data_IF_743945098364
#
_entry.id   IF_743945098364
#
_cell.length_a   1.000
_cell.length_b   1.000
_cell.length_c   1.000
_cell.angle_alpha   90.00
_cell.angle_beta   90.00
_cell.angle_gamma   90.00
#
_symmetry.space_group_name_H-M   'P 1'
#
loop_
_entity.id
_entity.type
_entity.pdbx_description
1 polymer ?
#
# COMPACT_ATOMS: atom_id res chain seq x y z
N UNK A 1 -3.56 15.44 -11.47
CA UNK A 1 -3.43 13.87 -10.93
C UNK A 1 -2.36 13.95 -10.06
N UNK A 2 -0.95 13.95 -10.28
CA UNK A 2 -0.03 13.83 -9.51
C UNK A 2 -0.11 15.03 -8.13
N UNK A 3 -0.35 16.07 -8.52
CA UNK A 3 -0.30 17.59 -8.14
C UNK A 3 -1.04 17.63 -6.77
N UNK A 4 -2.27 16.47 -6.77
CA UNK A 4 -3.39 16.68 -6.04
C UNK A 4 -2.74 15.70 -4.57
N UNK A 5 -1.90 14.44 -5.42
CA UNK A 5 -1.65 13.35 -4.10
C UNK A 5 -0.42 14.37 -3.47
N UNK A 6 0.60 15.30 -3.65
CA UNK A 6 1.12 15.84 -2.94
C UNK A 6 0.68 17.20 -2.46
N UNK A 7 -0.39 17.72 -3.05
CA UNK A 7 -1.16 18.83 -1.99
C UNK A 7 -2.25 18.28 -1.13
N UNK A 8 -2.28 16.46 -1.18
CA UNK A 8 -3.22 16.40 -0.11
C UNK A 8 -2.05 15.47 0.98
N UNK A 9 -0.82 15.32 0.79
CA UNK A 9 -0.02 14.44 1.67
C UNK A 9 0.09 13.19 1.36
N UNK A 10 -0.38 12.83 0.13
CA UNK A 10 -0.82 11.19 -0.23
C UNK A 10 0.44 10.71 -0.80
N UNK A 11 1.70 10.89 -0.42
CA UNK A 11 3.11 10.27 -0.79
C UNK A 11 3.81 10.79 0.39
N UNK A 12 4.16 9.65 0.62
CA UNK A 12 5.33 9.25 1.93
C UNK A 12 6.74 8.41 1.09
N UNK A 13 7.86 9.33 1.94
CA UNK A 13 9.16 8.80 1.77
C UNK A 13 9.53 8.02 3.11
N UNK A 14 9.81 6.67 3.27
CA UNK A 14 10.11 6.21 4.15
C UNK A 14 11.51 5.84 4.23
N UNK A 15 12.32 6.06 5.36
CA UNK A 15 13.57 6.50 5.27
C UNK A 15 14.10 4.45 6.34
N UNK A 16 12.88 4.09 6.63
CA UNK A 16 13.34 2.84 6.84
C UNK A 16 12.72 1.46 6.53
N UNK A 17 13.66 0.45 5.81
CA UNK A 17 13.30 -0.72 5.36
C UNK A 17 12.44 -1.49 6.24
N UNK A 18 10.82 -2.02 5.20
CA UNK A 18 10.65 -2.82 6.06
C UNK A 18 10.85 -4.38 6.18
N UNK A 19 10.84 -4.92 7.06
CA UNK A 19 11.50 -6.28 6.91
C UNK A 19 10.94 -7.06 6.21
N UNK A 20 9.95 -7.00 5.72
CA UNK A 20 9.38 -7.86 4.30
C UNK A 20 8.22 -7.25 3.66
N UNK A 21 7.23 -7.98 2.71
CA UNK A 21 6.78 -7.47 2.02
C UNK A 21 5.04 -6.80 2.67
N UNK A 22 5.12 -8.06 3.74
CA UNK A 22 3.68 -7.37 4.03
C UNK A 22 3.71 -6.05 4.94
N UNK A 23 4.97 -6.11 5.43
CA UNK A 23 4.98 -4.92 6.58
C UNK A 23 5.68 -3.43 5.57
N UNK A 24 5.89 -3.48 4.00
CA UNK A 24 5.62 -2.92 3.15
C UNK A 24 4.36 -2.38 2.60
N UNK A 25 3.62 -2.99 2.54
CA UNK A 25 2.31 -2.76 2.42
C UNK A 25 1.66 -2.48 3.50
N UNK A 26 1.84 -2.68 4.92
CA UNK A 26 1.18 -2.22 6.15
C UNK A 26 1.56 -0.04 5.88
N UNK A 27 3.08 0.08 5.56
CA UNK A 27 4.12 0.82 5.60
C UNK A 27 3.17 2.41 4.56
N UNK A 28 3.05 1.15 3.52
CA UNK A 28 2.16 2.27 2.21
C UNK A 28 1.22 2.67 2.32
N UNK A 29 0.14 1.84 3.51
CA UNK A 29 -1.41 2.52 3.70
C UNK A 29 -0.92 3.21 4.88
N UNK A 30 -0.30 3.60 5.38
CA UNK A 30 -0.38 4.28 6.61
C UNK A 30 -0.84 5.71 6.33
N UNK A 31 -0.24 6.58 5.51
CA UNK A 31 -0.65 7.77 5.28
C UNK A 31 -2.55 7.96 4.87
N UNK A 32 -2.64 6.96 3.91
CA UNK A 32 -4.29 6.98 3.54
C UNK A 32 -5.17 6.66 4.43
N UNK A 33 -4.26 5.91 5.82
CA UNK A 33 -4.91 4.99 6.95
C UNK A 33 -5.58 6.60 7.92
N UNK A 34 -4.19 7.58 8.14
CA UNK A 34 -4.32 8.35 9.18
C UNK A 34 -5.42 9.29 8.45
N UNK A 35 -5.45 9.52 7.55
CA UNK A 35 -6.80 10.25 6.32
C UNK A 35 -7.83 10.18 6.66
N UNK A 36 -7.81 8.60 7.00
CA UNK A 36 -9.43 7.80 7.07
C UNK A 36 -10.03 7.66 5.79
N UNK A 37 -8.97 7.46 4.92
CA UNK A 37 -9.33 7.07 3.24
C UNK A 37 -9.05 5.48 2.77
N UNK A 38 -9.19 4.58 3.92
CA UNK A 38 -8.65 3.68 3.69
C UNK A 38 -8.98 2.61 5.18
N UNK A 39 -9.16 1.68 5.46
CA UNK A 39 -9.30 0.77 7.18
C UNK A 39 -8.22 0.28 7.47
N UNK A 40 -7.72 -0.60 8.73
CA UNK A 40 -6.91 -1.37 8.52
C UNK A 40 -7.59 -2.68 8.29
N UNK A 41 -8.53 -3.23 7.86
CA UNK A 41 -8.77 -4.45 6.77
C UNK A 41 -9.09 -4.00 5.99
N UNK A 42 -8.59 -2.85 5.33
CA UNK A 42 -8.31 -2.78 3.16
C UNK A 42 -6.76 -3.12 3.38
N UNK A 43 -6.35 -3.05 4.48
CA UNK A 43 -4.48 -3.70 4.34
C UNK A 43 -4.58 -5.18 4.36
N UNK A 44 -5.02 -5.73 5.39
CA UNK A 44 -5.60 -6.88 5.52
C UNK A 44 -5.83 -7.95 4.35
N UNK A 45 -6.67 -7.25 3.56
CA UNK A 45 -7.95 -7.85 2.78
C UNK A 45 -6.57 -7.97 1.00
N UNK A 46 -5.86 -6.80 1.06
CA UNK A 46 -4.50 -6.77 0.25
C UNK A 46 -3.97 -8.00 0.55
N UNK A 47 -3.16 -7.66 1.83
CA UNK A 47 -2.17 -9.13 2.20
C UNK A 47 -3.15 -9.95 1.76
N UNK A 48 -4.10 -10.51 2.49
CA UNK A 48 -5.14 -11.87 2.13
C UNK A 48 -4.85 -12.35 0.62
N UNK A 49 -5.19 -11.59 -0.26
CA UNK A 49 -5.09 -11.69 -1.97
C UNK A 49 -4.17 -11.83 -2.03
N UNK A 50 -2.73 -11.11 -1.69
CA UNK A 50 -1.46 -11.54 -1.87
C UNK A 50 -1.19 -12.60 -2.03
N UNK A 51 -1.50 -13.83 -0.50
CA UNK A 51 -1.19 -14.69 -0.19
C UNK A 51 -2.03 -15.70 -1.05
N UNK A 52 -3.40 -15.20 -1.29
CA UNK A 52 -4.05 -16.01 -2.25
C UNK A 52 -4.02 -16.21 -3.64
N UNK A 53 -3.78 -15.33 -4.43
CA UNK A 53 -3.54 -15.18 -5.55
C UNK A 53 -2.31 -14.83 -6.14
N UNK A 54 -1.00 -15.04 -5.20
CA UNK A 54 0.30 -14.49 -5.40
C UNK A 54 0.43 -12.93 -5.94
N UNK A 55 1.82 -12.55 -6.58
CA UNK A 55 2.43 -11.56 -6.48
C UNK A 55 1.29 -10.62 -7.83
N UNK A 56 0.13 -10.46 -7.68
CA UNK A 56 -0.72 -9.86 -8.71
C UNK A 56 -0.32 -8.18 -8.92
N UNK A 57 0.14 -7.64 -7.31
CA UNK A 57 0.18 -6.45 -7.29
C UNK A 57 1.67 -5.74 -7.93
N UNK A 58 2.48 -6.57 -8.35
CA UNK A 58 3.78 -6.39 -9.14
C UNK A 58 3.38 -5.91 -10.16
N UNK A 59 3.71 -4.92 -10.46
CA UNK A 59 3.30 -4.12 -11.97
C UNK A 59 4.94 -4.10 -13.13
N UNK A 60 6.01 -4.06 -12.34
CA UNK A 60 7.39 -4.38 -13.00
C UNK A 60 8.36 -5.00 -11.77
N UNK A 61 9.25 -5.03 -11.98
CA UNK A 61 10.54 -5.30 -10.87
C UNK A 61 11.08 -3.95 -9.84
N UNK A 62 10.55 -4.26 -8.80
CA UNK A 62 10.58 -2.90 -7.94
C UNK A 62 9.84 -2.18 -7.48
N UNK A 63 8.73 -2.43 -8.75
CA UNK A 63 7.30 -1.58 -8.25
C UNK A 63 6.07 -2.41 -7.92
N UNK A 64 5.55 -1.92 -7.09
CA UNK A 64 3.59 -2.82 -6.97
C UNK A 64 2.87 -1.81 -6.80
N UNK A 65 2.07 -2.04 -6.75
CA UNK A 65 0.80 -1.39 -6.61
C UNK A 65 -0.08 -1.86 -5.69
N UNK A 66 -0.12 -2.12 -4.48
CA UNK A 66 -1.11 -2.80 -3.43
C UNK A 66 -2.92 -2.42 -3.60
N UNK A 67 -3.67 -3.36 -3.98
CA UNK A 67 -4.67 -3.15 -3.72
C UNK A 67 -6.06 -4.41 -3.80
N UNK A 68 -6.86 -4.02 -3.23
CA UNK A 68 -7.77 -5.34 -2.98
C UNK A 68 -9.47 -4.86 -3.38
N UNK A 69 -10.14 -5.66 -3.69
CA UNK A 69 -11.62 -5.58 -4.63
C UNK A 69 -12.61 -6.85 -3.16
N UNK A 70 -12.01 -7.04 -2.12
CA UNK A 70 -12.80 -7.36 -1.10
C UNK A 70 -12.97 -6.49 -0.20
#
# INVERSE_FOLDING_TARGET
MLRYFYENELVAINHEQPEDWEAAIWASGEGLKQKALITDQYIEDVIRDVHQYGPYIVIIPKVAMPHSSA
#
